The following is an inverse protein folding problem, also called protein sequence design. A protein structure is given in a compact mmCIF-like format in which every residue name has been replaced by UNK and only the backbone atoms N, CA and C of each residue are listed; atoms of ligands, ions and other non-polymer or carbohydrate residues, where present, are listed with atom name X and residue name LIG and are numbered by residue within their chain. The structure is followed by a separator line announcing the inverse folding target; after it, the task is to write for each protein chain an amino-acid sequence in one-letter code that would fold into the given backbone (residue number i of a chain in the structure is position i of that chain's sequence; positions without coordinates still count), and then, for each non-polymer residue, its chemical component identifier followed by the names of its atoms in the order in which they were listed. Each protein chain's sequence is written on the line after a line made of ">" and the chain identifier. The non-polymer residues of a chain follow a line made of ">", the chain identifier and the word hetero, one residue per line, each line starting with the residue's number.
data_IF_234225170287
#
_entry.id   IF_234225170287
#
_cell.length_a   1.000
_cell.length_b   1.000
_cell.length_c   1.000
_cell.angle_alpha   90.00
_cell.angle_beta   90.00
_cell.angle_gamma   90.00
#
_symmetry.space_group_name_H-M   'P 1'
#
loop_
_entity.id
_entity.type
_entity.pdbx_description
1 polymer ?
#
# COMPACT_ATOMS: atom_id res chain seq x y z
N UNK A 1 5.05 -16.08 34.36
CA UNK A 1 6.23 -15.95 33.28
C UNK A 1 4.93 -16.52 31.83
N UNK A 2 5.29 -15.38 30.41
CA UNK A 2 4.37 -16.32 29.41
C UNK A 2 4.37 -16.95 28.97
N UNK A 3 4.06 -17.43 28.30
CA UNK A 3 4.50 -18.88 27.23
C UNK A 3 4.04 -18.30 26.03
N UNK A 4 5.55 -18.34 25.20
CA UNK A 4 5.03 -17.99 23.44
C UNK A 4 4.12 -18.82 22.76
N UNK A 5 3.08 -18.52 22.01
CA UNK A 5 2.19 -19.53 21.29
C UNK A 5 2.70 -19.03 19.63
N UNK A 6 3.67 -19.79 19.28
CA UNK A 6 4.03 -19.81 18.69
C UNK A 6 4.42 -21.10 17.64
N UNK A 7 3.48 -22.31 17.31
CA UNK A 7 3.78 -23.46 16.83
C UNK A 7 2.50 -24.13 15.86
N UNK A 8 1.72 -23.22 15.30
CA UNK A 8 0.53 -24.07 14.43
C UNK A 8 0.04 -23.46 13.64
N UNK A 9 0.69 -22.50 12.18
CA UNK A 9 0.98 -22.24 11.12
C UNK A 9 1.96 -22.95 10.51
N UNK A 10 1.50 -24.16 9.95
CA UNK A 10 2.12 -25.83 8.84
C UNK A 10 1.17 -26.00 7.95
N UNK A 11 1.74 -25.22 6.93
CA UNK A 11 1.65 -26.48 5.56
C UNK A 11 0.43 -27.02 5.39
N UNK A 12 -1.30 -25.98 4.40
CA UNK A 12 -1.87 -26.33 3.47
C UNK A 12 -1.18 -26.46 2.33
N UNK A 13 -0.61 -27.31 1.63
CA UNK A 13 -0.44 -27.69 0.59
C UNK A 13 -1.61 -28.08 -0.51
N UNK A 14 -1.97 -26.94 -0.82
CA UNK A 14 -3.85 -27.11 -1.83
C UNK A 14 -3.14 -27.18 -3.50
N UNK A 15 -3.22 -28.50 -3.92
CA UNK A 15 -2.99 -28.56 -5.41
C UNK A 15 -3.00 -27.50 -6.24
N UNK A 16 -3.24 -26.35 -7.15
CA UNK A 16 -3.42 -25.99 -8.02
C UNK A 16 -2.59 -25.71 -8.98
N UNK A 17 -1.91 -25.67 -10.37
CA UNK A 17 -0.82 -25.35 -11.26
C UNK A 17 -1.18 -24.00 -11.65
N UNK A 18 -0.36 -23.17 -10.61
CA UNK A 18 -0.12 -21.59 -10.97
C UNK A 18 1.41 -21.81 -9.90
N UNK A 19 2.18 -22.01 -10.31
CA UNK A 19 3.44 -21.95 -9.48
C UNK A 19 3.75 -21.12 -8.53
N UNK A 20 2.83 -20.64 -7.62
CA UNK A 20 2.85 -19.36 -6.58
C UNK A 20 2.38 -20.14 -5.31
N UNK A 21 3.94 -20.76 -4.66
CA UNK A 21 3.88 -20.30 -3.40
C UNK A 21 4.50 -19.28 -2.25
N UNK A 22 3.70 -18.01 -3.32
CA UNK A 22 4.19 -16.64 -3.05
C UNK A 22 4.40 -16.40 -1.35
N UNK A 23 3.65 -16.95 -1.06
CA UNK A 23 3.35 -16.04 0.61
C UNK A 23 4.04 -16.03 1.23
N UNK A 24 5.12 -17.17 1.73
CA UNK A 24 6.18 -17.14 2.68
C UNK A 24 7.29 -16.75 2.23
N UNK A 25 7.57 -16.54 0.82
CA UNK A 25 8.71 -15.71 0.31
C UNK A 25 8.78 -14.59 0.08
N UNK A 26 7.34 -14.08 0.23
CA UNK A 26 7.73 -12.73 0.66
C UNK A 26 7.52 -11.53 1.60
N UNK A 27 7.77 -12.51 2.15
CA UNK A 27 7.85 -12.29 4.12
C UNK A 27 9.16 -11.12 4.32
N UNK A 28 10.52 -11.47 3.95
CA UNK A 28 11.52 -10.80 3.66
C UNK A 28 11.44 -9.09 3.04
N UNK A 29 9.62 -8.80 2.09
CA UNK A 29 9.80 -8.04 1.95
C UNK A 29 9.32 -6.82 3.21
N UNK A 30 8.49 -7.26 3.80
CA UNK A 30 7.95 -6.35 4.81
C UNK A 30 8.67 -6.51 6.32
N UNK A 31 10.22 -6.04 5.71
CA UNK A 31 10.85 -5.88 6.94
C UNK A 31 10.93 -4.38 7.48
N UNK A 32 11.29 -4.10 8.80
CA UNK A 32 11.63 -2.53 9.25
C UNK A 32 12.94 -1.98 8.33
N UNK A 33 13.74 -2.83 7.85
CA UNK A 33 14.74 -1.98 6.90
C UNK A 33 14.45 -1.96 5.32
N UNK A 34 13.52 -2.32 4.96
CA UNK A 34 12.39 -2.00 3.78
C UNK A 34 11.71 -0.87 4.14
N UNK A 35 11.19 -1.35 5.13
CA UNK A 35 10.30 0.00 5.56
C UNK A 35 10.99 1.62 5.90
N UNK A 36 11.97 1.56 6.55
CA UNK A 36 12.94 2.73 6.76
C UNK A 36 13.69 3.05 5.30
N UNK A 37 13.45 2.30 4.51
CA UNK A 37 14.18 2.36 2.78
C UNK A 37 13.06 3.03 2.20
N UNK A 38 12.20 3.30 2.47
CA UNK A 38 10.69 3.49 1.73
C UNK A 38 10.46 5.04 2.53
N UNK A 39 10.16 4.93 3.59
CA UNK A 39 10.33 6.26 4.08
C UNK A 39 10.99 7.42 3.70
N UNK A 40 12.74 6.77 3.45
CA UNK A 40 13.71 7.80 2.92
C UNK A 40 13.19 8.59 1.62
N UNK A 41 12.44 8.29 0.50
CA UNK A 41 12.79 8.53 -0.79
C UNK A 41 11.93 10.06 -0.53
N UNK A 42 11.84 10.64 -1.59
CA UNK A 42 11.03 11.76 -2.16
C UNK A 42 9.90 11.15 -2.59
N UNK A 43 9.24 12.15 -3.15
CA UNK A 43 7.49 11.42 -3.27
C UNK A 43 7.64 10.18 -4.84
N UNK A 44 8.25 11.02 -5.84
CA UNK A 44 8.63 10.58 -7.32
C UNK A 44 8.95 8.95 -7.32
N UNK A 45 10.06 8.53 -6.01
CA UNK A 45 10.38 7.58 -5.95
C UNK A 45 9.56 6.75 -4.38
N UNK A 46 9.15 7.49 -3.57
CA UNK A 46 8.13 6.48 -2.68
C UNK A 46 6.59 5.90 -3.67
N UNK A 47 6.16 6.58 -3.89
CA UNK A 47 4.78 6.06 -4.80
C UNK A 47 4.82 5.26 -5.68
N UNK A 48 6.44 5.06 -6.47
CA UNK A 48 6.62 4.50 -7.68
C UNK A 48 6.98 3.41 -7.05
N UNK A 49 7.78 3.14 -5.98
CA UNK A 49 8.40 2.10 -4.81
C UNK A 49 7.41 1.46 -4.76
N UNK A 50 6.27 1.79 -4.30
CA UNK A 50 4.93 1.11 -3.38
C UNK A 50 4.48 -0.03 -4.21
N UNK A 51 4.51 0.10 -5.74
CA UNK A 51 3.87 -1.17 -6.65
C UNK A 51 5.05 -1.95 -7.48
N UNK A 52 5.09 -3.20 -7.79
CA UNK A 52 6.20 -3.86 -8.38
C UNK A 52 5.44 -4.60 -9.30
N UNK A 53 5.01 -5.83 -9.51
CA UNK A 53 4.45 -7.01 -10.56
C UNK A 53 3.34 -6.61 -10.45
N UNK A 54 2.82 -6.68 -12.06
CA UNK A 54 3.56 -7.06 -12.93
C UNK A 54 4.56 -5.90 -13.86
N UNK A 55 3.99 -4.40 -13.01
CA UNK A 55 4.40 -3.45 -14.40
C UNK A 55 6.38 -3.26 -14.09
N UNK A 56 6.84 -4.38 -13.12
CA UNK A 56 8.70 -4.20 -12.91
C UNK A 56 8.58 -5.79 -12.69
N UNK A 57 9.88 -6.19 -12.39
CA UNK A 57 11.02 -6.89 -12.30
C UNK A 57 10.74 -8.06 -11.43
N UNK A 58 10.11 -7.37 -10.18
CA UNK A 58 9.93 -7.78 -8.81
C UNK A 58 8.75 -7.57 -8.04
N UNK A 59 7.83 -7.91 -6.96
CA UNK A 59 7.08 -7.41 -6.23
C UNK A 59 7.41 -6.38 -5.36
N UNK A 60 6.46 -5.27 -4.84
CA UNK A 60 7.11 -4.26 -3.98
C UNK A 60 5.71 -4.49 -2.81
N UNK A 61 6.14 -3.81 -1.98
CA UNK A 61 5.20 -4.12 -0.66
C UNK A 61 3.66 -3.92 -0.60
N UNK A 62 3.17 -3.24 -1.88
CA UNK A 62 1.87 -3.10 -2.02
C UNK A 62 1.08 -4.92 -2.65
N UNK A 63 1.62 -4.90 -3.77
CA UNK A 63 1.08 -6.28 -4.84
C UNK A 63 1.84 -7.56 -3.91
N UNK A 64 2.65 -7.05 -3.28
CA UNK A 64 3.15 -8.20 -1.97
C UNK A 64 2.24 -8.64 -0.71
N UNK A 65 1.09 -7.78 -0.43
CA UNK A 65 0.87 -7.64 0.66
C UNK A 65 -0.76 -8.69 -0.27
N UNK A 66 -0.81 -8.25 -1.12
CA UNK A 66 -1.94 -8.78 -2.17
C UNK A 66 -1.86 -10.63 -2.58
N UNK A 67 -0.47 -10.81 -2.55
CA UNK A 67 -0.01 -11.78 -3.44
C UNK A 67 0.63 -12.71 -1.80
N UNK A 68 1.06 -12.31 -0.41
CA UNK A 68 0.92 -13.02 0.34
C UNK A 68 -0.50 -13.81 0.74
N UNK A 69 -1.63 -12.98 0.66
CA UNK A 69 -3.06 -13.48 1.16
C UNK A 69 -3.78 -14.81 0.18
N UNK A 70 -3.28 -14.16 -1.35
CA UNK A 70 -4.00 -15.24 -2.33
C UNK A 70 -4.97 -14.78 -3.00
N UNK A 71 -5.91 -16.07 -3.13
CA UNK A 71 -7.74 -16.04 -3.28
C UNK A 71 -8.06 -14.82 -4.21
N UNK A 72 -8.63 -14.08 -3.90
CA UNK A 72 -9.37 -13.35 -4.35
C UNK A 72 -8.26 -11.94 -4.18
N UNK A 73 -7.48 -11.71 -2.93
CA UNK A 73 -6.63 -10.75 -2.66
C UNK A 73 -5.71 -10.55 -3.83
N UNK A 74 -5.03 -11.43 -4.18
CA UNK A 74 -3.93 -11.46 -5.35
C UNK A 74 -4.40 -10.82 -6.57
N UNK A 75 -6.08 -10.81 -6.82
CA UNK A 75 -6.08 -10.43 -7.99
C UNK A 75 -6.55 -9.03 -8.16
N UNK A 76 -6.07 -8.01 -9.02
CA UNK A 76 -5.85 -6.42 -9.33
C UNK A 76 -7.42 -6.17 -9.81
N UNK A 77 -8.72 -7.21 -9.94
CA UNK A 77 -9.87 -6.80 -10.38
C UNK A 77 -10.44 -7.62 -9.11
N UNK A 78 -10.40 -8.31 -8.42
CA UNK A 78 -11.37 -9.09 -6.71
C UNK A 78 -10.84 -8.85 -5.72
N UNK A 79 -9.54 -8.14 -5.62
CA UNK A 79 -9.29 -8.57 -4.20
C UNK A 79 -9.88 -7.68 -3.11
N UNK A 80 -10.71 -6.80 -3.60
CA UNK A 80 -11.99 -5.92 -2.52
C UNK A 80 -13.10 -6.64 -2.20
N UNK A 81 -13.06 -8.19 -2.40
CA UNK A 81 -14.02 -8.93 -2.34
C UNK A 81 -13.68 -9.58 -0.59
N UNK A 82 -12.55 -9.61 -0.72
CA UNK A 82 -11.98 -10.21 0.82
C UNK A 82 -11.63 -8.81 1.93
N UNK A 83 -12.39 -9.05 3.05
CA UNK A 83 -12.19 -7.88 3.88
C UNK A 83 -11.01 -8.06 4.57
N UNK A 84 -9.71 -8.66 4.13
CA UNK A 84 -8.38 -8.54 4.57
C UNK A 84 -7.86 -7.06 3.64
N UNK A 85 -8.39 -6.74 2.60
CA UNK A 85 -8.01 -5.90 1.61
C UNK A 85 -7.95 -4.21 2.69
N UNK A 86 -9.40 -3.85 3.50
CA UNK A 86 -9.06 -2.92 3.65
C UNK A 86 -8.12 -2.89 5.04
N UNK A 87 -7.50 -3.76 5.61
CA UNK A 87 -6.32 -4.11 6.53
C UNK A 87 -5.16 -3.82 5.79
N UNK A 88 -4.72 -4.10 4.32
CA UNK A 88 -3.97 -3.93 4.05
C UNK A 88 -3.41 -2.59 3.57
N UNK A 89 -5.17 -2.00 2.73
CA UNK A 89 -4.63 -0.72 2.56
C UNK A 89 -4.75 0.32 3.46
N UNK A 90 -4.88 -0.08 4.72
CA UNK A 90 -4.64 0.69 5.82
C UNK A 90 -3.28 1.10 6.41
N UNK A 91 -2.87 -0.34 6.40
CA UNK A 91 -1.17 -0.47 6.42
C UNK A 91 -0.39 0.16 5.46
N UNK A 92 -0.70 0.34 4.26
CA UNK A 92 -0.14 0.96 2.55
C UNK A 92 -0.17 2.77 3.24
N UNK A 93 -1.05 2.97 4.02
CA UNK A 93 -1.72 4.22 3.98
C UNK A 93 -0.89 5.08 5.04
N UNK A 94 -1.26 4.06 6.36
CA UNK A 94 -0.21 4.06 7.69
C UNK A 94 1.11 4.63 7.11
N UNK A 95 2.08 3.58 5.98
CA UNK A 95 3.40 3.89 5.66
C UNK A 95 3.30 5.36 4.72
N UNK A 96 2.38 5.47 4.13
CA UNK A 96 2.01 7.09 3.60
C UNK A 96 2.01 7.88 4.59
N UNK A 97 1.10 7.81 5.75
CA UNK A 97 1.04 9.09 6.71
C UNK A 97 2.59 9.31 7.38
N UNK A 98 3.40 8.11 7.67
CA UNK A 98 4.80 8.09 8.52
C UNK A 98 5.98 8.92 7.56
N UNK A 99 5.72 8.59 6.32
CA UNK A 99 6.28 9.32 4.95
C UNK A 99 6.00 10.65 5.55
N UNK A 100 4.76 11.16 5.26
CA UNK A 100 4.30 12.47 5.33
C UNK A 100 4.77 13.11 6.83
N UNK A 101 4.62 12.78 7.69
CA UNK A 101 4.99 13.21 9.50
C UNK A 101 6.24 13.27 9.31
N UNK A 102 7.23 13.07 8.57
CA UNK A 102 8.94 13.06 8.53
C UNK A 102 9.08 14.32 8.37
N UNK A 103 8.17 14.87 7.28
CA UNK A 103 8.50 16.43 7.12
C UNK A 103 7.37 17.06 6.19
N UNK A 104 6.21 17.15 7.48
CA UNK A 104 5.24 17.76 6.96
C UNK A 104 5.40 18.78 5.80
N UNK A 105 5.81 20.01 6.41
CA UNK A 105 5.81 21.12 5.62
C UNK A 105 6.25 21.11 4.15
N UNK A 106 7.00 19.61 3.78
CA UNK A 106 7.19 19.84 2.40
C UNK A 106 6.23 18.73 1.85
N UNK A 107 6.55 17.55 2.52
CA UNK A 107 5.67 16.41 2.13
C UNK A 107 4.02 16.25 1.92
N UNK A 108 3.38 17.24 2.82
CA UNK A 108 2.01 17.07 3.08
C UNK A 108 1.44 17.26 1.35
N UNK A 109 1.98 18.80 0.85
CA UNK A 109 1.84 18.74 -1.22
C UNK A 109 2.87 18.69 -1.51
N UNK A 110 3.81 16.96 -1.36
CA UNK A 110 4.05 16.98 -2.71
C UNK A 110 3.92 16.12 -3.50
N UNK A 111 2.58 15.85 -3.60
CA UNK A 111 1.93 15.16 -4.38
C UNK A 111 1.64 15.26 -6.09
N UNK A 112 2.72 16.08 -6.57
CA UNK A 112 2.97 16.76 -7.54
C UNK A 112 3.72 15.42 -8.52
N UNK A 113 3.94 14.88 -9.49
CA UNK A 113 4.77 13.99 -10.08
C UNK A 113 3.39 13.22 -11.18
N UNK A 114 4.35 11.89 -11.86
CA UNK A 114 3.92 10.97 -12.42
C UNK A 114 3.05 10.56 -11.33
N UNK A 115 1.39 10.30 -12.17
CA UNK A 115 0.37 9.78 -12.19
C UNK A 115 0.12 8.55 -12.45
N UNK A 116 1.24 7.51 -13.55
CA UNK A 116 0.74 6.43 -13.90
C UNK A 116 2.48 6.00 -14.27
N UNK A 117 3.38 4.79 -14.15
CA UNK A 117 4.65 4.62 -15.02
C UNK A 117 4.72 4.80 -16.31
N UNK A 118 3.90 4.13 -16.87
CA UNK A 118 3.73 4.01 -18.30
C UNK A 118 2.11 4.14 -18.66
N UNK A 119 1.59 5.16 -19.90
CA UNK A 119 2.52 6.66 -20.13
C UNK A 119 2.37 7.29 -19.14
N UNK A 120 3.51 7.92 -19.17
CA UNK A 120 3.50 8.97 -17.49
C UNK A 120 2.75 10.37 -17.58
N UNK A 121 1.82 9.81 -17.42
CA UNK A 121 1.03 11.21 -17.10
C UNK A 121 1.38 11.88 -16.17
N UNK A 122 1.17 13.12 -16.22
CA UNK A 122 1.49 14.11 -15.43
C UNK A 122 0.11 14.88 -15.11
N UNK A 123 -0.64 14.66 -13.93
CA UNK A 123 -1.52 15.39 -13.52
C UNK A 123 -1.33 15.92 -11.92
N UNK A 124 -1.77 17.21 -11.53
CA UNK A 124 -1.59 17.81 -10.41
C UNK A 124 -2.58 17.64 -9.39
N UNK A 125 -2.52 16.23 -8.94
CA UNK A 125 -3.24 15.71 -7.92
C UNK A 125 -3.93 16.75 -6.63
N UNK A 126 -3.26 17.38 -6.70
CA UNK A 126 -2.60 18.73 -5.35
C UNK A 126 -4.76 19.59 -6.29
N UNK A 127 -5.20 19.62 -7.47
CA UNK A 127 -6.32 19.90 -7.27
C UNK A 127 -7.92 18.92 -7.93
N UNK A 128 -7.02 17.70 -7.99
CA UNK A 128 -8.04 16.62 -8.22
C UNK A 128 -8.94 16.39 -7.13
N UNK A 129 -10.19 16.52 -7.09
CA UNK A 129 -11.25 16.27 -6.21
C UNK A 129 -11.63 14.74 -5.88
N UNK A 130 -11.09 14.20 -4.88
CA UNK A 130 -11.75 12.90 -5.15
C UNK A 130 -13.70 12.80 -5.00
N UNK A 131 -14.51 12.29 -6.09
CA UNK A 131 -15.74 12.71 -5.73
C UNK A 131 -16.39 11.29 -4.92
N UNK A 132 -16.60 11.79 -3.37
CA UNK A 132 -16.76 11.08 -2.47
C UNK A 132 -18.59 11.51 -2.25
N UNK A 133 -19.02 12.22 -3.55
CA UNK A 133 -20.73 12.77 -3.87
C UNK A 133 -21.40 11.44 -3.78
N UNK A 134 -22.66 11.63 -3.28
CA UNK A 134 -23.15 12.41 -2.51
C UNK A 134 -22.99 12.44 -0.73
N UNK A 135 -22.03 11.15 -0.46
CA UNK A 135 -21.55 10.95 0.63
C UNK A 135 -20.88 12.14 1.68
N UNK A 136 -19.96 12.69 1.18
CA UNK A 136 -19.17 13.48 1.61
C UNK A 136 -18.69 14.51 0.45
N UNK A 137 -18.55 15.84 0.97
CA UNK A 137 -17.80 16.90 0.50
C UNK A 137 -16.64 16.47 -0.73
N UNK A 138 -16.48 16.54 -2.15
CA UNK A 138 -14.77 16.79 -2.58
C UNK A 138 -13.79 17.17 -2.22
N UNK A 139 -12.92 16.27 -1.84
CA UNK A 139 -11.87 16.50 -0.86
C UNK A 139 -10.68 16.93 -1.98
N UNK A 140 -9.95 18.12 -1.36
CA UNK A 140 -8.96 18.88 -1.79
C UNK A 140 -8.13 18.96 -0.35
N UNK A 141 -7.19 17.54 -0.14
CA UNK A 141 -6.28 17.32 0.70
C UNK A 141 -5.56 16.19 1.04
N UNK A 142 -4.66 16.13 1.52
CA UNK A 142 -3.70 14.10 1.65
C UNK A 142 -3.46 14.38 3.45
N UNK A 143 -3.97 15.20 3.99
CA UNK A 143 -3.96 15.75 5.80
C UNK A 143 -5.08 14.57 6.68
N UNK A 144 -4.94 13.79 6.95
CA UNK A 144 -5.80 12.75 7.50
C UNK A 144 -6.22 13.39 8.50
N UNK A 145 -5.69 14.67 9.04
CA UNK A 145 -6.30 15.33 10.36
C UNK A 145 -7.32 15.87 10.02
N UNK A 146 -7.63 17.01 9.36
CA UNK A 146 -8.58 17.57 8.67
C UNK A 146 -9.53 16.97 8.20
N UNK A 147 -11.03 17.59 7.93
CA UNK A 147 -12.48 16.76 7.52
C UNK A 147 -11.75 16.83 5.71
N UNK A 148 -12.59 15.83 5.12
CA UNK A 148 -13.30 14.88 5.67
C UNK A 148 -12.96 13.77 6.76
N UNK A 149 -11.39 13.46 7.15
CA UNK A 149 -11.04 12.08 7.23
C UNK A 149 -10.34 12.42 9.08
N UNK A 150 -9.89 13.12 9.45
CA UNK A 150 -9.96 13.24 10.76
C UNK A 150 -9.63 12.22 11.89
N UNK A 151 -8.89 11.44 11.17
CA UNK A 151 -7.91 10.36 12.15
C UNK A 151 -6.79 10.40 12.36
N UNK A 152 -5.96 9.40 12.98
CA UNK A 152 -4.65 8.83 13.38
C UNK A 152 -3.95 7.65 13.48
N UNK A 153 -2.93 7.31 13.50
CA UNK A 153 -1.94 5.73 13.30
C UNK A 153 -1.55 5.61 14.74
#
# INVERSE_FOLDING_TARGET
>A
MARPILSHCQHMKLGMHWNFLITEDLRPIFTQANINNFLSHDYDNLWNSMDGFPFKTAPALHDSGHGFMGGDMASYYTSTNDPVFYLHHAGVDRIWWQWQAANLNMRLNQIQGKTSPYPSLRIHYAQLPAPFQPFAPNVVGMDIRNEPYCYTY
#
